data_IF_515492860640
#
_entry.id   IF_515492860640
#
_cell.length_a   1.000
_cell.length_b   1.000
_cell.length_c   1.000
_cell.angle_alpha   90.00
_cell.angle_beta   90.00
_cell.angle_gamma   90.00
#
_symmetry.space_group_name_H-M   'P 1'
#
loop_
_entity.id
_entity.type
_entity.pdbx_description
1 polymer ?
#
# COMPACT_ATOMS: atom_id res chain seq x y z
N UNK A 1 -55.56 -11.19 3.83
CA UNK A 1 -55.23 -9.98 3.71
C UNK A 1 -54.07 -10.48 5.02
N UNK A 2 -53.01 -10.20 4.75
CA UNK A 2 -51.86 -9.68 6.16
C UNK A 2 -50.82 -9.34 4.84
N UNK A 3 -50.21 -8.78 4.36
CA UNK A 3 -48.40 -8.63 4.07
C UNK A 3 -47.78 -7.98 5.35
N UNK A 4 -46.45 -8.53 5.00
CA UNK A 4 -45.35 -7.77 6.32
C UNK A 4 -43.91 -8.59 5.60
N UNK A 5 -43.45 -7.36 5.13
CA UNK A 5 -41.98 -7.39 4.94
C UNK A 5 -40.95 -8.22 4.90
N UNK A 6 -40.48 -8.24 3.64
CA UNK A 6 -39.20 -8.55 3.56
C UNK A 6 -38.18 -7.92 4.67
N UNK A 7 -37.78 -8.66 5.14
CA UNK A 7 -36.36 -8.11 5.44
C UNK A 7 -35.18 -8.34 3.96
N UNK A 8 -35.39 -7.32 3.81
CA UNK A 8 -33.20 -6.88 3.09
C UNK A 8 -32.53 -6.60 3.92
N UNK A 9 -32.34 -7.34 4.50
CA UNK A 9 -31.41 -7.47 5.35
C UNK A 9 -29.78 -7.16 4.55
N UNK A 10 -29.86 -5.32 4.39
CA UNK A 10 -29.05 -4.53 4.03
C UNK A 10 -27.50 -4.61 4.93
N UNK A 11 -26.82 -5.65 4.73
CA UNK A 11 -25.79 -5.37 5.73
C UNK A 11 -25.28 -4.57 5.29
N UNK A 12 -25.45 -3.34 6.42
CA UNK A 12 -24.95 -2.35 6.68
C UNK A 12 -23.03 -2.42 6.69
N UNK A 13 -22.52 -1.67 5.78
CA UNK A 13 -21.15 -2.08 5.61
C UNK A 13 -20.78 -1.78 6.67
N UNK A 14 -19.67 -2.59 7.84
CA UNK A 14 -19.00 -2.06 8.99
C UNK A 14 -17.75 -1.69 8.28
N UNK A 15 -18.39 0.04 8.03
CA UNK A 15 -16.47 0.54 7.47
C UNK A 15 -15.93 0.67 9.02
N UNK A 16 -15.41 -0.39 9.16
CA UNK A 16 -13.63 -0.28 10.19
C UNK A 16 -13.13 0.73 9.49
N UNK A 17 -12.26 1.46 11.10
CA UNK A 17 -11.36 2.39 10.33
C UNK A 17 -11.19 1.85 9.64
N UNK A 18 -10.14 2.44 8.18
CA UNK A 18 -9.49 2.43 7.13
C UNK A 18 -8.07 1.54 7.66
N UNK A 19 -7.10 0.84 7.20
CA UNK A 19 -6.11 0.10 7.82
C UNK A 19 -4.86 0.64 6.63
N UNK A 20 -4.26 1.12 7.46
CA UNK A 20 -3.03 1.47 6.55
C UNK A 20 -1.74 0.94 6.83
N UNK A 21 -1.24 0.65 5.41
CA UNK A 21 0.32 -0.27 5.44
C UNK A 21 1.38 0.95 5.29
N UNK A 22 2.06 0.82 5.58
CA UNK A 22 2.99 2.01 4.93
C UNK A 22 4.68 1.13 5.04
N UNK A 23 4.93 0.93 3.80
CA UNK A 23 6.21 0.16 3.46
C UNK A 23 7.29 1.45 2.94
N UNK A 24 8.81 1.35 3.63
CA UNK A 24 9.52 1.97 3.82
C UNK A 24 10.59 1.96 3.06
N UNK A 25 11.47 2.47 2.62
CA UNK A 25 12.82 1.90 1.60
C UNK A 25 14.03 3.31 0.97
N UNK A 26 14.72 2.52 0.50
CA UNK A 26 15.67 3.09 0.51
C UNK A 26 15.81 2.62 -1.09
N UNK A 27 16.30 3.54 -2.25
CA UNK A 27 17.14 3.10 -3.77
C UNK A 27 18.73 3.38 -3.39
N UNK A 28 19.15 2.29 -3.43
CA UNK A 28 20.92 2.10 -3.69
C UNK A 28 21.26 2.74 -5.20
N UNK A 29 21.11 4.05 -4.99
CA UNK A 29 21.79 4.44 -6.02
C UNK A 29 22.59 6.40 -5.93
N UNK A 30 23.78 6.48 -6.19
CA UNK A 30 24.21 7.62 -5.67
C UNK A 30 23.10 8.84 -6.18
N UNK A 31 23.75 10.20 -6.00
CA UNK A 31 22.87 11.41 -5.95
C UNK A 31 21.92 11.54 -7.07
N UNK A 32 21.71 10.67 -8.21
CA UNK A 32 20.91 10.86 -9.24
C UNK A 32 19.86 9.81 -9.13
N UNK A 33 18.82 9.13 -8.54
CA UNK A 33 17.99 8.12 -8.78
C UNK A 33 17.28 8.25 -10.03
N UNK A 34 17.41 8.09 -10.94
CA UNK A 34 16.52 8.52 -12.31
C UNK A 34 14.96 8.46 -12.15
N UNK A 35 14.05 9.78 -12.29
CA UNK A 35 12.75 9.85 -12.64
C UNK A 35 11.77 8.29 -12.88
N UNK A 36 12.52 7.68 -13.94
CA UNK A 36 12.09 6.39 -14.35
C UNK A 36 12.58 5.39 -13.24
N UNK A 37 13.49 5.24 -12.01
CA UNK A 37 13.54 4.61 -10.84
C UNK A 37 12.62 4.64 -9.99
N UNK A 38 12.02 5.87 -9.91
CA UNK A 38 11.31 6.44 -8.76
C UNK A 38 9.51 6.12 -9.09
N UNK A 39 9.47 5.93 -10.80
CA UNK A 39 8.28 5.93 -11.14
C UNK A 39 7.78 4.15 -10.93
N UNK A 40 9.16 3.40 -10.85
CA UNK A 40 9.07 1.82 -11.42
C UNK A 40 8.76 1.80 -9.63
N UNK A 41 9.38 2.54 -8.98
CA UNK A 41 9.40 1.65 -7.33
C UNK A 41 7.92 2.37 -7.07
N UNK A 42 7.54 3.24 -7.59
CA UNK A 42 5.87 3.32 -7.40
C UNK A 42 5.17 2.69 -8.11
N UNK A 43 5.39 2.37 -9.21
CA UNK A 43 4.52 1.05 -9.46
C UNK A 43 4.34 -0.23 -9.12
N UNK A 44 5.62 -0.47 -8.43
CA UNK A 44 5.62 -1.76 -7.34
C UNK A 44 5.04 -1.89 -6.73
N UNK A 45 5.18 -0.86 -5.61
CA UNK A 45 4.21 -0.73 -4.47
C UNK A 45 2.84 -0.75 -4.67
N UNK A 46 2.46 -0.14 -6.18
CA UNK A 46 1.21 0.08 -5.91
C UNK A 46 0.37 -1.06 -6.55
N UNK A 47 1.27 -1.88 -7.54
CA UNK A 47 0.52 -3.46 -7.64
C UNK A 47 0.94 -4.22 -6.22
N UNK A 48 1.32 -3.66 -5.33
CA UNK A 48 1.21 -4.93 -3.83
C UNK A 48 0.33 -4.35 -3.16
N UNK A 49 0.35 -2.71 -3.48
CA UNK A 49 -0.95 -2.22 -2.46
C UNK A 49 -2.35 -2.87 -2.97
N UNK A 50 -2.58 -3.10 -4.52
CA UNK A 50 -3.83 -3.76 -5.04
C UNK A 50 -4.00 -5.05 -4.55
N UNK A 51 -3.04 -5.12 -4.42
CA UNK A 51 -3.09 -7.30 -4.39
C UNK A 51 -3.33 -7.51 -2.65
N UNK A 52 -2.92 -6.35 -1.93
CA UNK A 52 -3.57 -5.96 -0.42
C UNK A 52 -4.91 -6.04 -0.58
N UNK A 53 -5.34 -5.19 -1.47
CA UNK A 53 -7.22 -4.91 -1.61
C UNK A 53 -7.43 -3.53 -0.89
N UNK A 54 -6.29 -2.63 -1.95
CA UNK A 54 -5.81 -0.98 -1.57
C UNK A 54 -7.48 -0.89 -2.72
N UNK A 55 -8.06 -0.01 -2.92
CA UNK A 55 -8.91 0.37 -3.97
C UNK A 55 -7.87 1.81 -5.13
N UNK A 56 -7.75 0.87 -6.31
CA UNK A 56 -7.05 1.70 -7.17
C UNK A 56 -6.86 3.32 -7.34
N UNK A 57 -7.66 4.03 -6.99
CA UNK A 57 -7.40 5.46 -6.77
C UNK A 57 -7.99 6.02 -5.65
N UNK A 58 -6.79 6.57 -4.70
CA UNK A 58 -7.04 7.57 -3.65
C UNK A 58 -6.62 7.34 -2.32
N UNK A 59 -5.95 6.30 -2.24
CA UNK A 59 -5.67 5.86 -0.86
C UNK A 59 -3.93 5.57 -1.17
N UNK A 60 -3.80 5.79 -1.99
CA UNK A 60 -1.76 5.68 -1.82
C UNK A 60 -1.10 6.56 -1.71
N UNK A 61 -0.11 7.00 -1.24
CA UNK A 61 0.73 8.36 -0.93
C UNK A 61 1.80 8.02 -0.67
N UNK A 62 2.93 7.83 -1.66
CA UNK A 62 4.29 8.07 -2.02
C UNK A 62 4.93 9.80 -1.78
N UNK A 63 5.50 9.45 -0.55
CA UNK A 63 6.64 10.86 0.34
C UNK A 63 7.97 9.92 -0.11
N UNK A 64 9.09 11.16 -0.02
CA UNK A 64 10.11 10.57 -0.02
C UNK A 64 11.36 12.47 -0.31
N UNK A 65 12.57 12.06 -0.12
CA UNK A 65 13.31 12.58 -0.41
C UNK A 65 15.09 12.13 -0.78
N UNK A 66 16.14 13.00 -1.25
CA UNK A 66 17.02 12.56 -1.19
C UNK A 66 17.95 13.07 -0.13
N UNK A 67 19.08 12.17 0.23
CA UNK A 67 19.64 12.77 1.58
C UNK A 67 21.51 12.68 1.19
N UNK A 68 21.36 12.17 0.19
CA UNK A 68 23.33 11.43 -0.83
C UNK A 68 23.65 10.49 -0.17
N UNK A 69 22.83 9.53 0.28
CA UNK A 69 22.75 7.98 0.52
C UNK A 69 22.20 7.22 -0.65
N UNK A 70 20.93 7.98 -0.93
CA UNK A 70 20.06 7.75 -2.10
C UNK A 70 18.70 8.15 -2.37
N UNK A 71 18.02 7.62 -2.37
CA UNK A 71 16.28 8.00 -2.18
C UNK A 71 15.61 6.97 -1.39
N UNK A 72 15.09 8.02 -0.06
CA UNK A 72 14.19 7.54 0.83
C UNK A 72 12.74 7.27 0.30
N UNK A 73 12.17 6.69 0.60
CA UNK A 73 11.06 7.07 0.69
C UNK A 73 10.10 5.90 1.06
N UNK A 74 8.72 6.58 1.67
CA UNK A 74 7.72 6.29 2.34
C UNK A 74 5.99 6.01 1.52
N UNK A 75 5.92 4.90 1.01
CA UNK A 75 4.78 4.29 0.17
C UNK A 75 3.26 4.34 1.56
N UNK A 76 2.37 4.62 0.89
CA UNK A 76 1.39 4.09 2.41
C UNK A 76 0.07 4.04 1.60
N UNK A 77 -0.82 2.79 2.03
CA UNK A 77 -2.04 2.45 1.18
C UNK A 77 -2.89 2.03 2.05
N UNK A 78 -4.11 2.26 1.52
CA UNK A 78 -5.08 1.56 2.96
C UNK A 78 -5.28 -0.09 1.94
N UNK A 79 -5.49 -0.91 2.88
CA UNK A 79 -5.42 -2.27 3.28
C UNK A 79 -7.22 -2.42 3.26
N UNK A 80 -7.57 -3.94 2.69
CA UNK A 80 -8.72 -4.41 3.31
C UNK A 80 -8.49 -5.01 4.10
N UNK A 81 -9.63 -4.55 5.21
CA UNK A 81 -9.61 -5.75 6.90
C UNK A 81 -9.74 -6.72 6.52
N UNK A 82 -9.04 -7.90 7.11
CA UNK A 82 -8.45 -9.38 7.32
C UNK A 82 -7.56 -10.03 6.47
N UNK A 83 -6.77 -8.74 5.28
CA UNK A 83 -6.05 -9.26 4.51
C UNK A 83 -4.55 -9.60 5.45
N UNK A 84 -3.86 -10.58 5.24
CA UNK A 84 -2.86 -11.14 5.97
C UNK A 84 -1.82 -11.25 5.18
N UNK A 85 -1.34 -11.27 4.07
CA UNK A 85 -0.73 -11.29 3.01
C UNK A 85 0.14 -9.64 2.35
N UNK A 86 0.15 -9.17 3.52
CA UNK A 86 1.28 -7.95 3.33
C UNK A 86 2.39 -8.53 3.73
N UNK A 87 3.28 -8.10 2.73
CA UNK A 87 4.58 -8.89 2.40
C UNK A 87 5.69 -8.04 3.97
N UNK A 88 6.51 -9.01 4.53
CA UNK A 88 7.29 -8.14 5.23
C UNK A 88 8.44 -6.99 4.91
N UNK A 89 8.58 -7.86 3.46
CA UNK A 89 9.35 -7.39 2.77
C UNK A 89 9.64 -7.20 0.77
N UNK A 90 9.62 -6.20 0.04
CA UNK A 90 9.59 -5.83 -1.20
C UNK A 90 10.52 -5.61 -1.73
N UNK A 91 11.42 -6.37 -2.57
CA UNK A 91 13.08 -6.15 -3.17
C UNK A 91 12.66 -7.96 -4.37
N UNK A 92 12.75 -6.72 -5.67
CA UNK A 92 12.22 -7.24 -7.24
C UNK A 92 13.62 -6.99 -7.70
N UNK A 93 14.44 -6.11 -7.42
CA UNK A 93 15.74 -5.59 -7.75
C UNK A 93 16.87 -5.53 -6.51
N UNK A 94 17.95 -6.14 -7.16
CA UNK A 94 18.81 -5.39 -6.26
C UNK A 94 19.65 -4.18 -5.70
N UNK A 95 18.49 -3.19 -6.38
CA UNK A 95 19.07 -2.21 -6.36
C UNK A 95 17.77 -0.99 -5.60
N UNK A 96 16.88 -1.72 -4.69
CA UNK A 96 16.13 -1.17 -3.79
C UNK A 96 15.34 -2.28 -3.04
N UNK A 97 14.80 -1.88 -2.00
CA UNK A 97 13.63 -2.67 -1.34
C UNK A 97 12.78 -2.05 -0.11
N UNK A 98 11.99 -2.50 0.02
CA UNK A 98 10.66 -1.37 0.93
C UNK A 98 10.53 -2.72 1.85
N UNK A 99 10.55 -2.10 3.02
CA UNK A 99 9.77 -3.11 4.68
C UNK A 99 8.40 -2.49 5.03
N UNK A 100 7.76 -3.62 5.13
CA UNK A 100 6.29 -2.84 5.59
C UNK A 100 6.62 -2.79 7.06
N UNK A 101 5.81 -1.57 7.60
CA UNK A 101 6.11 -1.03 8.93
C UNK A 101 5.60 -1.11 9.96
N UNK A 102 4.14 -2.16 9.14
CA UNK A 102 2.84 -2.75 9.84
C UNK A 102 2.39 -4.09 8.98
N UNK A 103 3.43 -5.16 9.02
CA UNK A 103 3.15 -6.32 8.15
C UNK A 103 2.47 -6.82 9.32
N UNK A 104 1.67 -8.00 8.63
CA UNK A 104 0.68 -8.74 9.32
C UNK A 104 -0.54 -8.01 10.19
N UNK A 105 -1.21 -6.64 9.75
CA UNK A 105 -2.59 -6.57 10.11
C UNK A 105 -2.94 -5.52 8.68
N UNK A 106 -3.43 -6.05 7.91
CA UNK A 106 -4.84 -5.52 7.15
C UNK A 106 -5.82 -6.60 8.01
#
# INVERSE_FOLDING_TARGET
>A
MKLVLLFAATALAARGKPIHVAFEGNVIFGSQTLDSHRQKVHDELYQHCLDIGANAHGDETLTGGFDGEGFHFKYTCNCAHGNTKVPDTISIDSWWSAKATKAGTC
#
